data_IF_978231297641
#
_entry.id   IF_978231297641
#
_cell.length_a   1.000
_cell.length_b   1.000
_cell.length_c   1.000
_cell.angle_alpha   90.00
_cell.angle_beta   90.00
_cell.angle_gamma   90.00
#
_symmetry.space_group_name_H-M   'P 1'
#
loop_
_entity.id
_entity.type
_entity.pdbx_description
1 polymer ?
#
# COMPACT_ATOMS: atom_id res chain seq x y z
N UNK A 1 12.16 17.67 2.54
CA UNK A 1 11.72 17.42 1.18
C UNK A 1 10.70 16.19 1.65
N UNK A 2 9.43 16.24 1.71
CA UNK A 2 8.42 15.17 2.55
C UNK A 2 9.07 13.72 1.85
N UNK A 3 8.36 12.60 2.44
CA UNK A 3 8.57 11.41 1.62
C UNK A 3 7.55 11.14 0.01
N UNK A 4 6.38 12.40 0.59
CA UNK A 4 5.64 12.34 -0.52
C UNK A 4 6.51 12.94 -1.92
N UNK A 5 7.14 14.05 -1.94
CA UNK A 5 7.90 14.86 -2.71
C UNK A 5 8.80 13.86 -3.27
N UNK A 6 9.81 13.04 -2.66
CA UNK A 6 10.45 11.74 -2.70
C UNK A 6 10.13 11.14 -3.68
N UNK A 7 9.21 10.38 -3.76
CA UNK A 7 8.44 9.48 -4.05
C UNK A 7 7.85 9.67 -5.63
N UNK A 8 7.60 11.21 -5.75
CA UNK A 8 7.53 11.73 -7.06
C UNK A 8 8.91 12.75 -8.21
N UNK A 9 9.68 12.68 -7.07
CA UNK A 9 11.19 12.81 -8.31
C UNK A 9 11.52 11.53 -8.45
N UNK A 10 11.61 10.27 -7.51
CA UNK A 10 12.25 8.76 -8.32
C UNK A 10 11.64 9.16 -9.40
N UNK A 11 9.91 9.21 -9.43
CA UNK A 11 8.98 8.34 -10.27
C UNK A 11 9.05 9.33 -11.71
N UNK A 12 9.45 10.55 -11.23
CA UNK A 12 9.31 11.13 -12.79
C UNK A 12 11.04 11.38 -13.67
N UNK A 13 12.36 10.98 -12.78
CA UNK A 13 13.27 10.57 -13.19
C UNK A 13 13.74 8.97 -13.89
N UNK A 14 12.64 8.19 -12.96
CA UNK A 14 12.68 6.73 -13.53
C UNK A 14 11.74 7.01 -14.85
N UNK A 15 10.81 7.71 -15.18
CA UNK A 15 10.33 8.29 -16.43
C UNK A 15 11.50 8.34 -17.61
N UNK A 16 12.30 9.16 -17.36
CA UNK A 16 13.58 9.72 -18.24
C UNK A 16 14.17 8.79 -18.51
N UNK A 17 14.42 7.54 -17.52
CA UNK A 17 15.25 6.10 -17.42
C UNK A 17 15.23 5.58 -16.33
N UNK A 18 15.30 4.30 -16.62
CA UNK A 18 15.69 3.26 -15.11
C UNK A 18 17.35 3.77 -14.69
N UNK A 19 17.10 4.05 -13.57
CA UNK A 19 18.71 4.14 -12.78
C UNK A 19 18.97 2.78 -12.38
N UNK A 20 18.10 1.52 -12.03
CA UNK A 20 18.50 -0.08 -12.13
C UNK A 20 19.30 0.05 -10.28
N UNK A 21 20.11 -0.80 -10.18
CA UNK A 21 20.37 -1.17 -8.72
C UNK A 21 21.54 0.58 -8.21
N UNK A 22 21.67 0.23 -7.16
CA UNK A 22 22.03 1.65 -6.71
C UNK A 22 23.26 1.41 -5.64
N UNK A 23 24.42 0.78 -6.15
CA UNK A 23 25.52 -0.13 -5.71
C UNK A 23 26.34 0.91 -4.37
N UNK A 24 26.22 1.67 -5.08
CA UNK A 24 27.12 3.27 -4.39
C UNK A 24 26.48 3.73 -2.67
N UNK A 25 25.16 3.52 -2.84
CA UNK A 25 24.12 3.62 -1.90
C UNK A 25 24.55 3.13 -0.31
N UNK A 26 24.53 3.95 0.90
CA UNK A 26 25.09 3.46 1.86
C UNK A 26 23.56 2.77 2.59
N UNK A 27 22.51 2.85 1.66
CA UNK A 27 21.64 2.24 2.00
C UNK A 27 21.25 0.77 1.29
N UNK A 28 22.32 0.39 0.55
CA UNK A 28 22.39 -0.84 -0.29
C UNK A 28 22.85 -1.66 0.26
N UNK A 29 22.41 -3.09 0.01
CA UNK A 29 20.89 -3.50 -0.38
C UNK A 29 19.95 -3.14 0.96
N UNK A 30 18.59 -2.11 0.66
CA UNK A 30 17.57 -2.58 1.78
C UNK A 30 16.48 -2.91 1.51
N UNK A 31 16.30 -4.11 0.81
CA UNK A 31 15.40 -4.55 0.41
C UNK A 31 15.99 -6.08 0.64
N UNK A 32 16.93 -6.43 -0.81
CA UNK A 32 17.29 -7.46 -1.32
C UNK A 32 18.66 -7.02 -2.35
N UNK A 33 19.32 -7.55 -2.64
CA UNK A 33 20.88 -8.13 -3.32
C UNK A 33 19.81 -7.77 -4.61
N UNK A 34 20.96 -6.79 -6.09
CA UNK A 34 20.17 -6.56 -7.05
C UNK A 34 18.48 -5.66 -7.42
N UNK A 35 18.07 -5.48 -5.94
CA UNK A 35 17.28 -4.37 -6.10
C UNK A 35 17.23 -3.41 -6.57
N UNK A 36 16.21 -2.72 -7.82
CA UNK A 36 15.62 -1.62 -8.73
C UNK A 36 15.70 -0.64 -7.57
N UNK A 37 16.20 0.37 -7.69
CA UNK A 37 16.33 1.82 -6.86
C UNK A 37 15.50 2.87 -7.91
N UNK A 38 15.09 2.55 -8.91
CA UNK A 38 14.79 3.90 -9.75
C UNK A 38 13.42 4.20 -9.24
N UNK A 39 12.52 3.69 -8.54
CA UNK A 39 11.95 4.51 -7.72
C UNK A 39 11.71 3.96 -6.00
N UNK A 40 13.04 4.45 -5.86
CA UNK A 40 13.30 3.94 -4.37
C UNK A 40 12.38 4.39 -2.99
N UNK A 41 12.05 5.80 -3.89
CA UNK A 41 10.72 6.26 -2.60
C UNK A 41 9.61 5.50 -3.46
N UNK A 42 8.54 4.51 -2.40
CA UNK A 42 7.51 4.12 -3.24
C UNK A 42 6.30 5.31 -3.27
N UNK A 43 5.80 5.24 -4.40
CA UNK A 43 4.94 6.49 -4.61
C UNK A 43 3.33 5.85 -4.21
N UNK A 44 3.40 4.59 -3.50
CA UNK A 44 2.09 4.28 -3.18
C UNK A 44 1.99 4.46 -1.77
N UNK A 45 3.22 4.77 -1.25
CA UNK A 45 3.12 4.83 0.19
C UNK A 45 2.12 5.69 1.03
N UNK A 46 1.78 5.19 2.37
CA UNK A 46 1.45 3.95 2.36
C UNK A 46 0.46 3.05 1.72
N UNK A 47 0.48 1.96 1.34
CA UNK A 47 -0.48 1.15 0.34
C UNK A 47 -1.22 0.39 1.08
N UNK A 48 -0.97 0.47 2.31
CA UNK A 48 -2.45 -0.68 2.96
C UNK A 48 -2.79 -2.17 2.66
N UNK A 49 -1.66 -2.76 1.88
CA UNK A 49 -1.29 -3.67 1.32
C UNK A 49 -0.26 -4.66 2.39
N UNK A 50 -1.13 -5.84 2.84
CA UNK A 50 -0.23 -6.65 3.69
C UNK A 50 0.31 -7.57 2.96
N UNK A 51 -0.62 -8.09 1.73
CA UNK A 51 0.50 -8.78 0.44
C UNK A 51 1.71 -8.73 -0.23
N UNK A 52 1.78 -7.27 0.02
CA UNK A 52 3.29 -6.98 -0.41
C UNK A 52 4.55 -6.84 0.56
N UNK A 53 3.88 -7.28 1.85
CA UNK A 53 4.93 -7.90 2.87
C UNK A 53 5.28 -6.21 3.97
N UNK A 54 4.10 -5.55 3.67
CA UNK A 54 3.52 -3.89 4.23
C UNK A 54 3.05 -4.39 5.85
N UNK A 55 3.37 -3.59 7.04
CA UNK A 55 2.83 -3.64 8.14
C UNK A 55 2.26 -2.57 8.74
N UNK A 56 0.90 -2.30 9.37
CA UNK A 56 1.60 -1.27 11.00
C UNK A 56 2.14 -1.28 11.49
N UNK A 57 3.11 -0.67 12.08
CA UNK A 57 3.92 -0.40 13.03
C UNK A 57 3.76 0.57 13.90
N UNK A 58 3.78 0.47 15.11
CA UNK A 58 4.42 1.59 15.82
C UNK A 58 5.61 2.19 16.10
N UNK A 59 6.16 2.94 15.89
CA UNK A 59 7.42 3.79 15.55
C UNK A 59 7.89 4.35 17.28
N UNK A 60 8.60 4.17 17.14
CA UNK A 60 9.74 4.74 18.93
C UNK A 60 9.46 5.84 19.45
N UNK A 61 8.65 6.90 18.59
CA UNK A 61 7.94 8.48 19.58
C UNK A 61 6.35 7.67 19.35
N UNK A 62 5.74 6.49 19.52
CA UNK A 62 4.63 5.67 19.77
C UNK A 62 3.16 6.22 18.32
N UNK A 63 3.89 6.78 17.28
CA UNK A 63 3.38 7.00 16.22
C UNK A 63 2.34 5.45 15.28
N UNK A 64 1.52 5.38 14.62
CA UNK A 64 1.22 4.68 13.70
C UNK A 64 2.17 5.30 12.42
N UNK A 65 2.95 3.96 11.99
CA UNK A 65 3.36 3.89 10.45
C UNK A 65 3.50 2.40 10.06
N UNK A 66 3.59 2.86 8.69
CA UNK A 66 3.14 1.54 7.58
C UNK A 66 4.89 1.21 7.54
N UNK A 67 4.96 0.12 7.98
CA UNK A 67 6.53 -0.62 7.96
C UNK A 67 6.42 -0.97 6.15
N UNK A 68 7.74 -0.84 5.55
CA UNK A 68 7.65 -1.68 4.07
C UNK A 68 8.95 -2.70 4.15
N UNK A 69 9.43 -2.90 5.36
CA UNK A 69 10.29 -3.15 5.38
C UNK A 69 10.65 -4.85 5.00
N UNK A 70 9.45 -5.50 4.57
CA UNK A 70 9.50 -6.66 3.79
C UNK A 70 8.77 -6.78 2.62
N UNK A 71 8.52 -5.49 2.14
CA UNK A 71 8.59 -5.31 0.57
C UNK A 71 9.69 -5.35 -0.20
N UNK A 72 9.30 -6.36 -1.05
CA UNK A 72 10.14 -6.46 -2.36
C UNK A 72 9.64 -6.06 -3.76
N UNK A 73 8.33 -6.24 -3.79
CA UNK A 73 7.71 -5.63 -4.77
C UNK A 73 8.13 -4.42 -5.61
N UNK A 74 8.15 -3.43 -5.30
CA UNK A 74 8.30 -1.89 -6.06
C UNK A 74 9.82 -2.43 -6.15
N UNK A 75 10.36 -2.71 -5.88
CA UNK A 75 12.30 -3.11 -5.97
C UNK A 75 12.38 -4.26 -7.06
N UNK A 76 11.28 -4.87 -7.32
CA UNK A 76 11.76 -5.78 -8.66
C UNK A 76 11.27 -4.97 -10.19
N UNK A 77 12.48 -5.29 -11.02
CA UNK A 77 12.51 -4.54 -12.20
C UNK A 77 11.37 -4.41 -13.00
N UNK A 78 10.69 -5.75 -13.01
CA UNK A 78 9.35 -6.19 -14.21
C UNK A 78 8.26 -5.00 -13.16
N UNK A 79 8.06 -4.91 -11.92
CA UNK A 79 7.53 -4.13 -11.65
C UNK A 79 7.57 -2.88 -11.67
N UNK A 80 8.71 -1.77 -11.42
CA UNK A 80 8.95 -0.66 -11.52
C UNK A 80 8.99 -0.62 -13.39
N UNK A 81 9.00 -1.11 -14.18
CA UNK A 81 8.46 -1.18 -15.32
C UNK A 81 7.22 -0.85 -15.90
N UNK A 82 6.20 -1.79 -15.18
CA UNK A 82 4.89 -2.01 -15.13
C UNK A 82 4.54 -0.50 -14.19
N UNK A 83 5.08 0.06 -13.53
CA UNK A 83 4.95 1.18 -12.62
C UNK A 83 4.56 2.22 -13.34
N UNK A 84 5.97 2.90 -14.21
CA UNK A 84 6.53 3.50 -14.76
C UNK A 84 5.56 3.32 -16.69
N UNK A 85 5.05 2.51 -17.04
CA UNK A 85 4.05 2.06 -17.90
C UNK A 85 2.65 3.02 -17.74
N UNK A 86 2.55 2.37 -16.57
CA UNK A 86 0.93 3.13 -15.89
C UNK A 86 0.92 4.45 -15.83
N UNK A 87 2.04 5.29 -15.07
CA UNK A 87 2.15 6.53 -14.67
C UNK A 87 2.24 7.56 -15.81
N UNK A 88 2.90 7.00 -17.08
CA UNK A 88 3.24 7.92 -18.30
C UNK A 88 1.93 7.85 -19.24
N UNK A 89 1.17 7.39 -19.11
CA UNK A 89 -0.11 7.80 -18.98
C UNK A 89 -0.74 9.22 -18.64
N UNK A 90 -0.27 10.00 -17.68
CA UNK A 90 -1.00 10.38 -16.84
C UNK A 90 0.19 12.04 -16.98
N UNK A 91 -0.69 13.23 -17.15
CA UNK A 91 0.18 14.57 -17.28
C UNK A 91 0.70 14.63 -15.61
N UNK A 92 2.11 15.01 -15.96
CA UNK A 92 2.99 15.47 -13.84
C UNK A 92 2.28 15.96 -13.53
N UNK A 93 1.36 16.99 -13.56
CA UNK A 93 1.09 18.15 -12.88
C UNK A 93 -0.40 17.48 -12.27
N UNK A 94 -1.45 16.21 -13.17
CA UNK A 94 -2.09 15.32 -12.03
C UNK A 94 -1.39 14.80 -11.17
N UNK A 95 -0.34 13.93 -11.18
CA UNK A 95 0.27 13.57 -10.63
C UNK A 95 0.73 14.37 -8.87
N UNK A 96 0.93 15.43 -9.31
CA UNK A 96 1.37 16.47 -8.10
C UNK A 96 0.56 16.38 -7.52
N UNK A 97 -0.57 16.55 -8.29
CA UNK A 97 -2.38 17.07 -7.49
C UNK A 97 -3.14 16.18 -6.70
N UNK A 98 -2.69 14.85 -7.08
CA UNK A 98 -3.53 13.56 -6.87
C UNK A 98 -2.88 13.66 -5.38
N UNK A 99 -4.24 12.60 -4.66
CA UNK A 99 -4.27 12.40 -3.64
C UNK A 99 -3.65 10.75 -3.04
N UNK A 100 -3.76 10.60 -1.58
CA UNK A 100 -3.58 9.47 -1.47
C UNK A 100 -4.56 8.09 -2.15
N UNK A 101 -5.95 8.08 -2.16
CA UNK A 101 -6.80 7.60 -2.70
C UNK A 101 -6.32 7.08 -4.31
N UNK A 102 -6.29 8.44 -5.58
CA UNK A 102 -5.77 7.93 -6.68
C UNK A 102 -4.47 7.09 -6.62
N UNK A 103 -3.56 7.31 -5.72
CA UNK A 103 -2.20 6.05 -5.59
C UNK A 103 -3.19 4.51 -5.26
N UNK A 104 -3.54 4.76 -4.35
CA UNK A 104 -4.20 3.05 -3.87
C UNK A 104 -4.96 2.26 -5.40
N UNK A 105 -5.92 3.48 -5.43
CA UNK A 105 -6.84 3.14 -6.94
C UNK A 105 -5.65 2.50 -7.96
N UNK A 106 -4.69 3.06 -8.23
CA UNK A 106 -3.48 2.89 -9.72
C UNK A 106 -2.95 1.73 -8.56
N UNK A 107 -2.80 1.56 -7.71
CA UNK A 107 -1.99 0.20 -7.06
C UNK A 107 -2.73 -1.19 -7.57
N UNK A 108 -4.36 -0.95 -7.52
CA UNK A 108 -5.03 -2.04 -7.57
C UNK A 108 -4.90 -2.60 -8.74
N UNK A 109 -5.54 -1.40 -9.97
CA UNK A 109 -5.28 -1.73 -11.66
C UNK A 109 -3.66 -1.97 -11.94
N UNK A 110 -2.91 -2.07 -11.27
CA UNK A 110 -1.90 -2.47 -11.58
C UNK A 110 -1.20 -3.70 -10.90
N UNK A 111 -1.99 -4.17 -9.71
CA UNK A 111 -2.16 -5.14 -8.84
C UNK A 111 -2.97 -6.80 -9.94
N UNK A 112 -4.02 -6.22 -10.17
CA UNK A 112 -5.53 -7.27 -10.08
C UNK A 112 -5.84 -6.72 -11.44
N UNK A 113 -5.34 -5.75 -12.36
CA UNK A 113 -6.20 -4.95 -13.91
C UNK A 113 -7.38 -4.53 -13.31
N UNK A 114 -8.08 -4.18 -12.30
CA UNK A 114 -9.25 -3.34 -12.01
C UNK A 114 -9.10 -3.11 -10.53
N UNK A 115 -9.80 -1.88 -10.26
CA UNK A 115 -10.08 -1.35 -8.69
C UNK A 115 -11.17 -2.27 -7.91
N UNK A 116 -10.79 -3.21 -7.00
CA UNK A 116 -11.40 -4.28 -6.42
C UNK A 116 -11.62 -3.57 -4.95
N UNK A 117 -11.03 -2.98 -4.46
CA UNK A 117 -11.80 -2.19 -3.01
C UNK A 117 -13.14 -1.63 -3.82
N UNK A 118 -13.64 -0.71 -2.24
CA UNK A 118 -14.55 -0.56 -3.01
C UNK A 118 -14.73 0.93 -2.18
N UNK A 119 -15.74 2.19 -2.33
CA UNK A 119 -16.48 2.96 -1.36
C UNK A 119 -17.48 2.08 -0.67
N UNK A 120 -17.65 1.99 1.24
CA UNK A 120 -17.90 1.41 2.01
C UNK A 120 -18.57 2.42 2.89
N UNK A 121 -19.82 3.37 2.03
CA UNK A 121 -20.32 4.84 3.40
C UNK A 121 -19.58 5.99 2.87
N UNK A 122 -18.66 5.92 3.88
CA UNK A 122 -17.51 7.09 4.44
C UNK A 122 -16.07 6.60 4.74
N UNK A 123 -16.17 4.93 4.41
CA UNK A 123 -14.66 4.55 4.01
C UNK A 123 -14.87 3.93 2.89
N UNK A 124 -13.23 3.77 2.41
CA UNK A 124 -13.08 2.75 1.29
C UNK A 124 -12.33 1.65 2.03
N UNK A 125 -12.80 0.60 1.41
CA UNK A 125 -12.89 -0.93 1.76
C UNK A 125 -11.74 -1.67 1.05
N UNK A 126 -10.30 -1.75 1.43
CA UNK A 126 -8.93 -2.59 1.04
C UNK A 126 -9.29 -3.76 1.27
N UNK A 127 -9.81 -4.26 2.06
CA UNK A 127 -10.34 -5.79 2.51
C UNK A 127 -10.12 -6.76 1.15
N UNK A 128 -10.83 -6.57 0.17
CA UNK A 128 -10.92 -7.56 -1.08
C UNK A 128 -9.13 -7.41 -1.50
N UNK A 129 -9.16 -6.13 -1.89
CA UNK A 129 -7.64 -6.50 -2.47
C UNK A 129 -6.19 -6.89 -1.37
N UNK A 130 -6.54 -6.66 -0.10
CA UNK A 130 -5.75 -7.57 0.70
C UNK A 130 -6.03 -8.94 0.86
N UNK A 131 -7.20 -9.49 0.56
CA UNK A 131 -7.07 -10.85 0.72
C UNK A 131 -7.63 -11.87 -0.52
N UNK A 132 -7.32 -11.31 -2.05
CA UNK A 132 -7.71 -11.75 -3.29
C UNK A 132 -6.73 -12.84 -3.36
N UNK A 133 -7.54 -14.00 -4.35
CA UNK A 133 -7.07 -15.13 -4.00
C UNK A 133 -6.51 -15.98 -3.05
N UNK A 134 -6.78 -15.95 -1.78
CA UNK A 134 -6.23 -15.90 -0.71
C UNK A 134 -7.47 -17.07 -0.12
N UNK A 135 -7.02 -18.48 0.84
CA UNK A 135 -8.01 -18.97 1.55
C UNK A 135 -8.38 -18.41 2.71
N UNK A 136 -9.60 -18.29 2.03
CA UNK A 136 -10.43 -17.53 3.55
C UNK A 136 -11.65 -18.84 4.00
N UNK A 137 -12.08 -18.48 5.37
CA UNK A 137 -13.19 -19.26 5.89
C UNK A 137 -14.07 -18.56 6.75
N UNK A 138 -15.33 -18.57 6.67
CA UNK A 138 -15.83 -17.77 7.51
C UNK A 138 -15.89 -17.59 9.06
N UNK A 139 -16.10 -16.07 9.99
CA UNK A 139 -15.93 -16.30 10.95
C UNK A 139 -17.23 -15.66 11.61
N UNK A 140 -18.24 -16.08 13.19
CA UNK A 140 -18.84 -15.20 13.18
C UNK A 140 -18.81 -14.00 14.07
N UNK A 141 -17.61 -13.97 14.09
CA UNK A 141 -17.18 -12.33 15.44
C UNK A 141 -15.77 -12.08 14.85
N UNK A 142 -15.67 -10.78 14.73
CA UNK A 142 -14.20 -10.17 14.24
C UNK A 142 -13.83 -9.01 14.35
N UNK A 143 -12.53 -8.39 14.55
CA UNK A 143 -12.40 -6.97 14.35
C UNK A 143 -11.24 -7.06 12.66
N UNK A 144 -11.78 -5.46 12.17
CA UNK A 144 -11.01 -5.50 11.34
C UNK A 144 -10.22 -3.87 11.77
N UNK A 145 -9.46 -3.17 11.06
CA UNK A 145 -8.84 -1.33 10.81
C UNK A 145 -8.99 -0.83 10.50
N UNK A 146 -9.76 0.66 10.61
CA UNK A 146 -10.44 1.54 10.53
C UNK A 146 -9.07 2.39 10.45
N UNK A 147 -8.29 2.91 9.29
CA UNK A 147 -6.73 3.77 9.32
C UNK A 147 -7.44 5.00 8.57
N UNK A 148 -7.04 5.74 9.72
CA UNK A 148 -7.26 7.46 9.16
C UNK A 148 -5.91 7.48 8.29
N UNK A 149 -5.66 8.62 6.94
CA UNK A 149 -4.73 8.89 6.54
C UNK A 149 -4.62 10.20 5.76
N UNK A 150 -4.07 11.35 6.55
CA UNK A 150 -4.05 13.03 6.05
C UNK A 150 -2.68 13.16 5.48
N UNK A 151 -2.73 13.77 4.29
CA UNK A 151 -1.18 13.71 3.61
C UNK A 151 -0.29 12.57 3.24
N UNK A 152 -0.91 11.50 3.23
CA UNK A 152 -0.02 10.43 2.77
C UNK A 152 0.81 9.87 4.18
N UNK A 153 0.34 10.07 5.49
CA UNK A 153 0.76 9.69 6.22
C UNK A 153 -0.40 9.38 7.52
N UNK A 154 -0.46 7.66 8.32
CA UNK A 154 -1.21 7.16 9.02
C UNK A 154 -1.65 8.76 10.54
N UNK A 155 -2.34 9.15 10.83
CA UNK A 155 -2.83 9.83 11.83
C UNK A 155 -3.85 8.77 12.96
N UNK A 156 -4.27 8.39 12.32
CA UNK A 156 -5.49 6.98 13.60
C UNK A 156 -5.21 5.52 12.79
N UNK A 157 -5.30 4.71 13.57
CA UNK A 157 -5.73 3.22 13.24
C UNK A 157 -6.63 2.56 14.58
N UNK A 158 -8.13 2.41 14.33
CA UNK A 158 -8.97 2.04 15.25
C UNK A 158 -9.17 0.48 14.97
N UNK A 159 -9.45 -0.32 15.88
CA UNK A 159 -9.94 -1.23 15.35
C UNK A 159 -11.68 -1.43 15.79
N UNK A 160 -12.35 -1.89 15.13
CA UNK A 160 -14.10 -2.03 14.17
C UNK A 160 -14.38 -3.45 14.16
N UNK A 161 -15.81 -3.69 14.93
CA UNK A 161 -16.68 -4.72 14.02
C UNK A 161 -17.71 -4.12 13.77
N UNK A 162 -18.15 -3.15 13.41
CA UNK A 162 -19.36 -2.38 12.26
C UNK A 162 -18.63 -1.41 11.51
N UNK A 163 -18.38 -1.96 10.22
CA UNK A 163 -18.32 -1.38 8.56
C UNK A 163 -19.05 -0.05 9.14
N UNK A 164 -19.76 0.27 9.01
CA UNK A 164 -20.73 1.22 9.06
C UNK A 164 -20.32 2.42 10.30
N UNK A 165 -19.41 2.14 11.29
CA UNK A 165 -18.99 2.89 11.78
C UNK A 165 -17.25 3.86 11.06
N UNK A 166 -16.71 2.71 10.13
CA UNK A 166 -15.63 3.00 9.66
C UNK A 166 -15.80 4.94 8.70
N UNK A 167 -14.68 6.17 8.65
CA UNK A 167 -14.87 6.86 8.37
C UNK A 167 -13.07 7.31 7.68
N UNK A 168 -12.31 5.90 7.91
CA UNK A 168 -10.46 5.81 6.54
C UNK A 168 -11.21 4.82 5.60
N UNK A 169 -9.86 4.11 5.84
CA UNK A 169 -9.82 2.84 4.94
C UNK A 169 -9.68 1.75 5.71
N UNK A 170 -10.59 0.93 5.38
CA UNK A 170 -10.79 -0.17 6.14
C UNK A 170 -9.14 -1.31 5.53
N UNK A 171 -8.82 -2.06 6.34
CA UNK A 171 -8.16 -3.15 6.50
C UNK A 171 -8.68 -4.24 7.09
N UNK A 172 -8.07 -5.29 6.43
CA UNK A 172 -7.87 -6.73 8.04
C UNK A 172 -7.32 -6.51 8.92
N UNK A 173 -7.31 -6.72 9.78
CA UNK A 173 -6.60 -7.07 10.85
C UNK A 173 -5.53 -8.41 10.90
N UNK A 174 -4.33 -8.19 10.46
CA UNK A 174 -3.27 -8.79 10.52
C UNK A 174 -2.78 -9.54 11.79
N UNK A 175 -2.81 -10.80 12.08
CA UNK A 175 -2.35 -11.69 13.60
C UNK A 175 -1.47 -12.87 12.65
N UNK A 176 -0.31 -12.86 12.88
CA UNK A 176 0.57 -14.07 12.30
C UNK A 176 0.86 -13.80 10.96
N UNK A 177 0.33 -15.25 10.11
CA UNK A 177 0.06 -15.42 9.00
C UNK A 177 -1.46 -15.58 8.69
N UNK A 178 -2.32 -14.81 9.59
CA UNK A 178 -4.02 -14.43 9.27
C UNK A 178 -4.45 -13.48 8.93
N UNK A 179 -4.87 -12.90 7.97
CA UNK A 179 -5.94 -11.89 8.08
C UNK A 179 -7.24 -12.01 8.10
N UNK A 180 -7.85 -11.48 9.29
CA UNK A 180 -8.69 -11.40 9.63
C UNK A 180 -9.63 -9.62 8.96
N UNK A 181 -10.71 -10.03 8.36
CA UNK A 181 -11.28 -9.17 7.75
C UNK A 181 -12.88 -8.71 7.60
N UNK A 182 -13.54 -8.11 7.08
CA UNK A 182 -15.17 -8.01 6.94
C UNK A 182 -14.92 -7.80 4.90
N UNK A 183 -16.15 -8.98 4.76
CA UNK A 183 -15.92 -9.10 3.73
C UNK A 183 -17.94 -9.82 3.10
N UNK A 184 -18.93 -9.62 3.29
CA UNK A 184 -20.20 -9.69 3.21
C UNK A 184 -20.02 -10.58 4.59
N UNK A 185 -19.59 -10.03 6.06
CA UNK A 185 -19.14 -10.90 6.77
C UNK A 185 -17.84 -10.76 7.34
N UNK A 186 -17.54 -11.36 8.70
CA UNK A 186 -15.73 -11.83 8.64
C UNK A 186 -15.49 -13.10 8.46
N UNK A 187 -14.13 -12.77 7.72
CA UNK A 187 -13.34 -14.17 7.26
C UNK A 187 -12.46 -14.17 8.03
N UNK A 188 -11.66 -15.02 8.07
CA UNK A 188 -10.24 -15.50 8.14
C UNK A 188 -9.50 -15.87 7.06
N UNK A 189 -8.50 -14.91 6.54
CA UNK A 189 -8.11 -15.77 4.85
C UNK A 189 -6.41 -15.68 5.60
N UNK A 190 -5.52 -17.02 5.22
CA UNK A 190 -4.53 -17.52 5.31
C UNK A 190 -3.05 -16.71 3.97
N UNK A 191 -2.26 -15.98 4.86
CA UNK A 191 -1.53 -15.40 4.34
C UNK A 191 -0.17 -16.27 4.20
#
# INVERSE_FOLDING_TARGET
MNPRERALVDLFAAMEGLAGPAFECTYYPCHFDGQDCSICYCPFYPCLLYRLGGEIIVSSDGRYVWSCRNCHWIHEKENVEEVLAYFSAFPRQLLVEADWSFFTKSLQEILFGEEIGFENGRAYDLTPANIQGFECEPLAEGEFLDVTIENFSITSVKRLSNPEEAEGVIIPEKSGRNLIGYLDGFVKCRF
#
